data_IF_865023560668
#
_entry.id   IF_865023560668
#
_cell.length_a   1.000
_cell.length_b   1.000
_cell.length_c   1.000
_cell.angle_alpha   90.00
_cell.angle_beta   90.00
_cell.angle_gamma   90.00
#
_symmetry.space_group_name_H-M   'P 1'
#
loop_
_entity.id
_entity.type
_entity.pdbx_description
1 polymer ?
#
# COMPACT_ATOMS: atom_id res chain seq x y z
N UNK A 1 14.05 -21.47 -37.15
CA UNK A 1 14.46 -20.84 -36.39
C UNK A 1 13.57 -19.54 -35.56
N UNK A 2 12.33 -19.34 -36.25
CA UNK A 2 11.62 -18.28 -35.95
C UNK A 2 10.40 -19.52 -34.72
N UNK A 3 10.71 -20.53 -35.19
CA UNK A 3 9.01 -20.58 -33.88
C UNK A 3 9.49 -20.71 -32.61
N UNK A 4 10.88 -21.14 -32.37
CA UNK A 4 11.84 -20.81 -31.14
C UNK A 4 11.70 -19.63 -30.33
N UNK A 5 11.62 -18.64 -30.82
CA UNK A 5 11.94 -16.81 -30.53
C UNK A 5 10.12 -16.77 -29.94
N UNK A 6 9.14 -17.24 -30.40
CA UNK A 6 7.91 -17.61 -30.43
C UNK A 6 7.17 -17.80 -29.14
N UNK A 7 7.67 -19.10 -28.93
CA UNK A 7 7.35 -19.51 -27.58
C UNK A 7 8.27 -19.04 -26.05
N UNK A 8 9.46 -18.92 -26.69
CA UNK A 8 10.05 -17.76 -24.97
C UNK A 8 9.43 -16.64 -24.95
N UNK A 9 9.15 -16.16 -25.77
CA UNK A 9 8.09 -14.66 -25.60
C UNK A 9 6.64 -14.69 -24.81
N UNK A 10 6.04 -16.18 -25.62
CA UNK A 10 4.31 -16.56 -24.63
C UNK A 10 5.01 -16.97 -23.10
N UNK A 11 6.04 -17.80 -22.70
CA UNK A 11 6.55 -17.90 -21.02
C UNK A 11 6.85 -16.63 -20.88
N UNK A 12 7.79 -16.04 -21.25
CA UNK A 12 7.57 -14.31 -20.25
C UNK A 12 6.18 -13.58 -19.83
N UNK A 13 5.14 -13.81 -20.64
CA UNK A 13 4.03 -13.27 -20.45
C UNK A 13 2.85 -13.59 -19.06
N UNK A 14 3.62 -15.01 -18.75
CA UNK A 14 2.94 -15.52 -18.28
C UNK A 14 3.10 -15.24 -16.57
N UNK A 15 4.53 -14.91 -16.09
CA UNK A 15 4.83 -14.51 -14.94
C UNK A 15 4.60 -13.51 -14.03
N UNK A 16 4.10 -12.42 -15.77
CA UNK A 16 3.43 -10.85 -15.07
C UNK A 16 1.64 -11.10 -14.19
N UNK A 17 1.08 -12.49 -14.49
CA UNK A 17 -0.31 -12.00 -14.06
C UNK A 17 -0.76 -12.13 -12.40
N UNK A 18 0.53 -12.03 -11.91
CA UNK A 18 0.14 -12.69 -10.46
C UNK A 18 -0.06 -11.01 -9.73
N UNK A 19 0.76 -9.78 -10.48
CA UNK A 19 0.95 -8.67 -9.95
C UNK A 19 -0.15 -7.71 -9.90
N UNK A 20 -1.14 -7.91 -11.09
CA UNK A 20 -1.65 -6.89 -11.79
C UNK A 20 -2.62 -6.58 -10.77
N UNK A 21 -3.19 -6.78 -9.44
CA UNK A 21 -4.21 -6.52 -8.70
C UNK A 21 -3.84 -5.01 -7.73
N UNK A 22 -2.31 -5.55 -7.32
CA UNK A 22 -1.27 -4.42 -6.89
C UNK A 22 -1.06 -3.27 -7.62
N UNK A 23 -0.71 -3.55 -8.20
CA UNK A 23 -0.26 -2.65 -9.53
C UNK A 23 -1.33 -1.58 -9.98
N UNK A 24 -2.81 -2.08 -9.74
CA UNK A 24 -3.98 -1.27 -10.10
C UNK A 24 -4.41 -0.62 -9.19
N UNK A 25 -3.86 -0.34 -8.04
CA UNK A 25 -4.16 -0.22 -6.55
C UNK A 25 -3.65 0.86 -6.05
N UNK A 26 -2.14 0.77 -6.87
CA UNK A 26 -0.91 1.99 -6.65
C UNK A 26 -1.33 3.02 -7.70
N UNK A 27 -1.92 2.39 -9.23
CA UNK A 27 -1.84 3.09 -9.99
C UNK A 27 -3.03 4.19 -9.79
N UNK A 28 -4.21 3.26 -8.90
CA UNK A 28 -5.57 4.67 -8.41
C UNK A 28 -4.98 4.93 -6.97
N UNK A 29 -4.12 4.39 -6.26
CA UNK A 29 -3.86 5.68 -5.34
C UNK A 29 -3.10 7.07 -5.84
N UNK A 30 -2.40 6.52 -6.96
CA UNK A 30 -1.44 7.71 -7.37
C UNK A 30 -2.45 8.58 -8.22
N UNK A 31 -3.13 8.51 -8.93
CA UNK A 31 -4.61 9.18 -9.59
C UNK A 31 -4.85 10.05 -8.45
N UNK A 32 -5.46 9.52 -7.70
CA UNK A 32 -6.03 9.79 -5.85
C UNK A 32 -5.35 10.98 -5.44
N UNK A 33 -4.08 10.82 -5.08
CA UNK A 33 -3.60 11.70 -4.57
C UNK A 33 -3.34 12.72 -5.32
N UNK A 34 -3.16 12.68 -6.65
CA UNK A 34 -2.91 13.71 -7.92
C UNK A 34 -3.89 14.62 -7.69
N UNK A 35 -4.99 14.19 -7.84
CA UNK A 35 -6.38 15.15 -7.80
C UNK A 35 -5.85 15.85 -6.51
N UNK A 36 -6.48 14.82 -5.28
CA UNK A 36 -6.77 15.46 -4.30
C UNK A 36 -5.56 16.94 -3.89
N UNK A 37 -4.49 16.57 -3.55
CA UNK A 37 -3.14 17.36 -4.08
C UNK A 37 -3.09 18.95 -4.33
N UNK A 38 -3.76 18.56 -5.79
CA UNK A 38 -3.34 19.54 -6.96
C UNK A 38 -1.77 20.18 -6.62
N UNK A 39 -0.93 19.43 -7.06
CA UNK A 39 0.42 19.65 -7.06
C UNK A 39 0.66 20.54 -8.63
N UNK A 40 1.77 21.67 -8.25
CA UNK A 40 2.15 21.93 -9.47
C UNK A 40 3.17 20.78 -9.98
N UNK A 41 3.94 20.82 -11.79
CA UNK A 41 5.13 20.15 -12.09
C UNK A 41 5.69 19.91 -10.86
N UNK A 42 6.44 21.67 -10.53
CA UNK A 42 7.62 21.12 -9.58
C UNK A 42 7.19 20.76 -8.36
N UNK A 43 6.30 21.37 -7.63
CA UNK A 43 6.22 19.95 -6.33
C UNK A 43 5.95 18.41 -6.55
N UNK A 44 5.32 18.46 -7.48
CA UNK A 44 5.12 16.55 -8.09
C UNK A 44 6.28 16.56 -8.54
N UNK A 45 7.49 16.68 -9.13
CA UNK A 45 8.66 16.11 -9.06
C UNK A 45 9.58 16.22 -8.08
N UNK A 46 9.22 16.77 -6.94
CA UNK A 46 9.95 17.06 -5.73
C UNK A 46 8.78 15.31 -4.50
N UNK A 47 7.97 15.83 -4.85
CA UNK A 47 6.84 15.05 -3.91
C UNK A 47 6.84 13.25 -3.68
N UNK A 48 7.17 12.85 -5.61
CA UNK A 48 6.73 11.60 -6.06
C UNK A 48 8.15 10.63 -5.37
N UNK A 49 9.11 11.23 -5.52
CA UNK A 49 10.48 10.44 -4.68
C UNK A 49 9.74 10.17 -3.49
N UNK A 50 9.60 11.17 -2.41
CA UNK A 50 9.77 11.57 -1.29
C UNK A 50 8.32 10.48 -0.75
N UNK A 51 7.54 10.47 -1.48
CA UNK A 51 5.84 9.78 -1.09
C UNK A 51 6.30 8.32 -1.30
N UNK A 52 7.05 8.23 -2.58
CA UNK A 52 7.09 6.49 -3.14
C UNK A 52 7.63 5.67 -2.33
N UNK A 53 9.05 6.38 -1.64
CA UNK A 53 9.98 5.55 -0.39
C UNK A 53 9.43 5.46 0.92
N UNK A 54 8.70 6.39 1.57
CA UNK A 54 7.77 6.44 2.35
C UNK A 54 6.81 5.28 2.03
N UNK A 55 5.68 5.12 0.73
CA UNK A 55 4.77 4.19 0.54
C UNK A 55 5.80 2.67 0.32
N UNK A 56 6.64 2.42 0.02
CA UNK A 56 7.20 1.27 0.21
C UNK A 56 7.69 0.87 1.12
N UNK A 57 8.09 1.83 1.91
CA UNK A 57 8.89 1.00 3.90
C UNK A 57 7.84 0.98 4.41
N UNK A 58 6.48 1.89 4.28
CA UNK A 58 5.49 1.51 5.15
C UNK A 58 4.69 -0.03 4.77
N UNK A 59 4.73 -0.23 3.05
CA UNK A 59 4.09 -1.66 2.70
C UNK A 59 4.84 -2.42 3.66
N UNK A 60 6.56 -2.47 3.63
CA UNK A 60 6.78 -3.71 4.14
C UNK A 60 6.42 -3.64 5.39
N UNK A 61 6.60 -2.50 6.05
CA UNK A 61 6.04 -2.75 7.70
C UNK A 61 4.64 -3.00 7.58
N UNK A 62 3.69 -3.49 7.23
CA UNK A 62 2.50 -3.68 6.79
C UNK A 62 2.60 -5.43 6.44
N UNK A 63 3.38 -5.06 5.54
CA UNK A 63 3.55 -7.14 5.09
C UNK A 63 4.25 -7.90 6.47
N UNK A 64 4.83 -7.41 7.20
CA UNK A 64 5.06 -7.56 8.09
C UNK A 64 4.43 -8.19 9.58
N UNK A 65 3.36 -6.84 9.69
CA UNK A 65 2.65 -7.02 10.58
C UNK A 65 1.89 -7.98 10.14
N UNK A 66 1.15 -8.44 9.36
CA UNK A 66 0.29 -9.01 8.68
C UNK A 66 1.44 -10.82 8.66
N UNK A 67 1.91 -10.96 8.27
CA UNK A 67 2.94 -12.42 8.26
C UNK A 67 3.52 -12.69 9.85
N UNK A 68 3.99 -11.90 10.33
CA UNK A 68 4.06 -11.68 11.96
C UNK A 68 3.86 -11.99 12.94
N UNK A 69 2.30 -11.38 13.07
CA UNK A 69 1.53 -11.01 13.61
C UNK A 69 0.23 -11.71 13.26
N UNK A 70 -0.91 -11.31 12.40
CA UNK A 70 -2.08 -11.87 12.33
C UNK A 70 -1.90 -13.04 12.13
N UNK A 71 -0.85 -13.48 10.91
CA UNK A 71 -0.92 -14.92 10.33
C UNK A 71 -0.74 -15.81 11.60
N UNK A 72 0.20 -15.19 12.54
CA UNK A 72 0.00 -16.47 14.31
C UNK A 72 -1.30 -16.79 14.58
N UNK A 73 -2.05 -15.76 14.83
CA UNK A 73 -3.18 -15.39 15.12
C UNK A 73 -4.45 -16.05 14.75
N UNK A 74 -4.22 -16.35 13.22
CA UNK A 74 -5.46 -17.05 12.47
C UNK A 74 -5.68 -18.26 13.18
N UNK A 75 -4.69 -19.20 13.92
CA UNK A 75 -4.74 -20.83 14.33
C UNK A 75 -5.81 -20.61 16.28
N UNK A 76 -6.13 -19.30 16.47
CA UNK A 76 -7.06 -19.26 17.51
C UNK A 76 -5.42 -18.82 18.54
N UNK A 77 -6.65 -17.92 19.48
CA UNK A 77 -5.56 -17.45 20.68
C UNK A 77 -5.01 -18.44 21.99
N UNK A 78 -5.96 -19.45 22.01
CA UNK A 78 -5.88 -20.82 22.62
C UNK A 78 -4.26 -21.74 22.38
N UNK A 79 -3.74 -21.43 21.69
CA UNK A 79 -2.38 -22.37 21.56
C UNK A 79 -1.01 -20.92 21.61
N UNK A 80 -1.47 -19.97 21.81
CA UNK A 80 -0.77 -18.96 22.43
C UNK A 80 -0.32 -18.72 24.06
N UNK A 81 1.02 -19.76 24.25
CA UNK A 81 2.06 -19.43 25.58
C UNK A 81 1.73 -17.77 25.89
N UNK A 82 1.76 -17.51 27.26
CA UNK A 82 2.37 -16.22 27.49
C UNK A 82 3.33 -15.32 27.20
N UNK A 83 4.44 -16.55 26.84
CA UNK A 83 5.76 -15.90 26.47
C UNK A 83 5.22 -15.71 24.82
N UNK A 84 5.11 -16.04 24.22
CA UNK A 84 4.57 -16.11 22.51
C UNK A 84 3.63 -15.13 22.43
N UNK A 85 2.62 -14.55 23.29
CA UNK A 85 1.95 -13.11 23.55
C UNK A 85 2.40 -12.33 23.87
N UNK A 86 3.18 -12.51 24.69
CA UNK A 86 4.71 -11.12 25.05
C UNK A 86 5.35 -10.93 23.93
N UNK A 87 5.92 -11.80 23.13
CA UNK A 87 6.91 -11.58 21.72
C UNK A 87 5.82 -11.11 20.82
N UNK A 88 4.70 -10.99 21.16
CA UNK A 88 3.23 -10.76 20.16
C UNK A 88 3.39 -9.24 19.98
N UNK A 89 3.06 -8.84 21.10
CA UNK A 89 2.64 -7.78 21.92
C UNK A 89 4.24 -6.87 21.98
N UNK A 90 5.19 -6.94 21.82
CA UNK A 90 6.59 -6.31 21.76
C UNK A 90 6.54 -6.24 20.22
N UNK A 91 6.33 -7.31 19.48
CA UNK A 91 6.71 -6.70 18.04
C UNK A 91 5.31 -5.97 17.23
N UNK A 92 4.59 -6.24 17.85
CA UNK A 92 2.97 -4.91 17.06
C UNK A 92 3.40 -3.94 17.94
N UNK A 93 4.21 -3.53 19.10
CA UNK A 93 4.79 -1.77 19.62
C UNK A 93 5.65 -1.42 18.60
N UNK A 94 6.65 -2.38 18.15
CA UNK A 94 7.85 -2.19 17.51
C UNK A 94 7.22 -1.70 16.15
N UNK A 95 6.39 -2.02 15.72
CA UNK A 95 5.85 -2.30 14.03
C UNK A 95 5.69 -0.79 14.63
N UNK A 96 4.75 -0.38 15.64
CA UNK A 96 3.71 0.43 15.60
C UNK A 96 4.73 2.12 15.78
N UNK A 97 5.65 2.13 15.91
CA UNK A 97 6.86 3.12 16.76
C UNK A 97 7.57 3.12 15.39
N UNK A 98 7.84 2.42 14.52
CA UNK A 98 8.71 2.02 13.24
C UNK A 98 7.53 3.12 11.91
N UNK A 99 6.36 2.79 11.97
CA UNK A 99 5.23 3.39 11.58
C UNK A 99 5.24 5.23 11.90
N UNK A 100 5.42 5.26 12.76
CA UNK A 100 5.46 6.83 13.49
C UNK A 100 6.52 7.45 12.97
N UNK A 101 7.59 6.68 13.15
CA UNK A 101 8.85 7.34 12.67
C UNK A 101 8.57 7.61 10.81
N UNK A 102 8.44 6.58 10.68
CA UNK A 102 9.00 6.71 9.08
C UNK A 102 7.55 8.26 8.53
N UNK A 103 6.43 8.24 8.85
CA UNK A 103 5.07 9.30 8.89
C UNK A 103 5.78 10.41 9.50
N UNK A 104 6.56 10.85 10.67
CA UNK A 104 7.52 11.73 10.95
C UNK A 104 8.56 12.50 9.55
N UNK A 105 9.57 11.61 9.23
CA UNK A 105 10.10 11.20 8.43
C UNK A 105 9.40 11.87 7.15
N UNK A 106 8.79 11.22 6.59
CA UNK A 106 7.63 11.66 5.54
C UNK A 106 7.43 13.36 5.76
N UNK A 107 6.70 13.56 6.75
CA UNK A 107 6.05 15.04 7.55
C UNK A 107 7.35 16.34 7.69
N UNK A 108 8.57 15.76 7.74
CA UNK A 108 9.85 16.36 7.76
C UNK A 108 10.60 16.97 6.29
N UNK A 109 10.28 15.36 5.44
CA UNK A 109 10.48 15.86 4.15
C UNK A 109 9.56 17.03 3.01
N UNK A 110 8.29 16.85 3.36
CA UNK A 110 7.77 17.11 2.65
C UNK A 110 7.43 18.43 3.32
N UNK A 111 7.66 18.67 4.35
CA UNK A 111 7.77 20.12 4.58
C UNK A 111 8.43 21.23 3.69
N UNK A 112 9.86 20.83 3.60
CA UNK A 112 10.56 21.04 2.79
C UNK A 112 10.10 21.43 1.28
N UNK A 113 9.22 21.07 0.34
CA UNK A 113 8.62 21.64 -0.79
C UNK A 113 7.41 21.17 -0.73
N UNK A 114 6.65 21.25 0.04
CA UNK A 114 4.76 21.34 0.05
C UNK A 114 4.30 22.61 1.28
N UNK A 115 3.02 22.87 1.47
CA UNK A 115 2.95 23.71 2.42
C UNK A 115 2.14 22.81 3.15
N UNK A 116 1.68 23.26 4.94
CA UNK A 116 1.50 22.61 5.65
C UNK A 116 -0.09 22.15 5.20
N UNK A 117 -0.94 23.08 4.84
CA UNK A 117 -2.13 22.73 4.21
C UNK A 117 -2.40 21.57 3.16
N UNK A 118 -0.94 21.61 2.71
CA UNK A 118 -1.03 20.50 1.32
C UNK A 118 -0.64 18.98 2.50
N UNK A 119 0.23 19.06 3.10
CA UNK A 119 0.59 18.08 3.97
C UNK A 119 -0.88 17.18 4.92
N UNK A 120 -1.81 17.99 5.45
CA UNK A 120 -2.61 17.99 6.16
C UNK A 120 -3.71 17.31 5.07
N UNK A 121 -3.85 18.12 3.57
CA UNK A 121 -4.43 17.60 2.44
C UNK A 121 -4.06 16.17 2.06
N UNK A 122 -2.82 15.62 2.56
CA UNK A 122 -2.47 14.03 2.02
C UNK A 122 -3.05 13.73 3.05
N UNK A 123 -2.76 13.47 4.33
CA UNK A 123 -3.36 12.37 5.09
C UNK A 123 -4.22 12.55 5.29
N UNK A 124 -5.34 13.22 5.27
CA UNK A 124 -6.66 12.66 4.72
C UNK A 124 -6.98 12.09 3.64
N UNK A 125 -6.38 12.71 2.33
CA UNK A 125 -6.48 11.64 1.22
C UNK A 125 -6.25 10.23 1.14
N UNK A 126 -5.05 9.92 1.80
CA UNK A 126 -4.70 8.83 2.08
C UNK A 126 -6.03 7.57 3.02
N UNK A 127 -6.14 8.33 3.72
CA UNK A 127 -7.46 8.11 5.10
C UNK A 127 -8.34 7.92 4.15
N UNK A 128 -9.28 8.49 3.27
CA UNK A 128 -10.48 8.30 2.44
C UNK A 128 -10.49 7.50 0.93
N UNK A 129 -8.92 7.34 1.00
CA UNK A 129 -8.81 6.39 -0.37
C UNK A 129 -8.98 4.96 0.19
N UNK A 130 -8.77 4.47 1.85
CA UNK A 130 -8.53 3.68 2.40
C UNK A 130 -10.08 3.12 2.70
N UNK A 131 -10.70 3.90 3.22
CA UNK A 131 -11.96 3.73 3.12
C UNK A 131 -12.85 3.59 1.92
N UNK A 132 -12.20 4.09 1.12
CA UNK A 132 -12.99 3.46 -0.41
C UNK A 132 -12.45 2.65 -1.01
N UNK A 133 -11.00 1.83 -0.39
CA UNK A 133 -10.79 1.03 -1.17
C UNK A 133 -11.51 -0.55 -0.40
N UNK A 134 -11.64 0.05 0.96
CA UNK A 134 -12.63 -0.68 2.11
C UNK A 134 -13.73 -0.89 1.24
N UNK A 135 -14.69 0.07 1.20
CA UNK A 135 -16.01 -0.17 0.55
C UNK A 135 -16.17 -0.63 -0.57
N UNK A 136 -15.13 -0.16 -1.60
CA UNK A 136 -15.28 -1.46 -2.57
C UNK A 136 -15.22 -3.30 -2.81
N UNK A 137 -14.23 -3.21 -1.96
CA UNK A 137 -13.86 -4.23 -1.58
C UNK A 137 -15.03 -5.61 -0.60
N UNK A 138 -16.06 -4.36 0.26
CA UNK A 138 -17.46 -5.02 0.37
C UNK A 138 -18.21 -5.14 -0.41
N UNK A 139 -18.58 -4.29 -1.31
CA UNK A 139 -19.51 -3.91 -2.56
C UNK A 139 -19.51 -5.08 -3.63
N UNK A 140 -17.90 -5.04 -3.85
CA UNK A 140 -17.21 -6.41 -4.84
C UNK A 140 -17.88 -7.77 -4.46
N UNK A 141 -18.07 -7.80 -3.20
CA UNK A 141 -17.84 -9.58 -2.90
C UNK A 141 -19.81 -10.12 -2.89
N UNK A 142 -20.52 -9.00 -3.25
CA UNK A 142 -21.98 -8.63 -2.96
C UNK A 142 -22.05 -9.55 -4.83
N UNK A 143 -21.55 -9.21 -6.11
CA UNK A 143 -22.02 -9.75 -7.07
C UNK A 143 -20.97 -10.10 -7.72
N UNK A 144 -21.33 -11.75 -7.43
CA UNK A 144 -20.36 -13.12 -7.96
C UNK A 144 -20.05 -12.75 -9.45
N UNK A 145 -18.81 -12.45 -9.70
CA UNK A 145 -18.25 -12.87 -10.48
C UNK A 145 -17.75 -11.58 -11.68
N UNK A 146 -16.91 -11.60 -12.18
CA UNK A 146 -15.91 -10.52 -13.17
C UNK A 146 -16.23 -9.16 -12.84
N UNK A 147 -15.30 -8.37 -12.17
CA UNK A 147 -14.72 -7.69 -12.50
C UNK A 147 -14.02 -7.10 -11.20
N UNK A 148 -12.38 -6.84 -11.36
CA UNK A 148 -11.54 -6.45 -10.45
C UNK A 148 -11.52 -4.85 -10.12
N UNK A 149 -11.11 -4.03 -9.68
CA UNK A 149 -11.04 -2.70 -9.27
C UNK A 149 -10.87 -2.35 -11.08
N UNK A 150 -11.95 -1.63 -11.59
CA UNK A 150 -11.76 -0.76 -12.53
C UNK A 150 -10.96 0.77 -12.38
N UNK A 151 -9.72 1.27 -12.70
CA UNK A 151 -9.37 2.71 -12.45
C UNK A 151 -10.46 3.22 -13.14
N UNK A 152 -9.53 5.15 -12.91
CA UNK A 152 -10.43 5.71 -13.33
C UNK A 152 -10.81 5.96 -14.72
N UNK A 153 -11.82 6.28 -15.01
CA UNK A 153 -11.82 6.65 -16.66
C UNK A 153 -11.38 7.58 -17.18
#
# INVERSE_FOLDING_TARGET
MNKLVIILFLLAATVQAQDGKHEKIKAWKTAYITEKLSLTSSEAEKFWPIYNNFDEKFHELRKKERTEIFHKLRNGLENLSDAEANELIDKNLSIETSELELRKQLTAELRKVLSPKKIITLKKAENDFKRELLDRYRHGKGEKGEKGPKGPK
#
